data_IF_658070102471
#
_entry.id   IF_658070102471
#
_cell.length_a   1.000
_cell.length_b   1.000
_cell.length_c   1.000
_cell.angle_alpha   90.00
_cell.angle_beta   90.00
_cell.angle_gamma   90.00
#
_symmetry.space_group_name_H-M   'P 1'
#
loop_
_entity.id
_entity.type
_entity.pdbx_description
1 polymer ?
#
# COMPACT_ATOMS: atom_id res chain seq x y z
N UNK A 1 7.40 -3.14 -2.88
CA UNK A 1 7.55 -2.46 -1.56
C UNK A 1 7.59 -3.47 -0.46
N UNK A 2 7.86 -3.48 0.71
CA UNK A 2 8.36 -4.01 1.97
C UNK A 2 7.23 -3.41 2.84
N UNK A 3 5.98 -3.54 2.83
CA UNK A 3 5.11 -3.67 3.63
C UNK A 3 5.27 -4.00 5.21
N UNK A 4 4.89 -3.52 6.44
CA UNK A 4 5.17 -3.27 8.10
C UNK A 4 3.91 -3.66 8.97
N UNK A 5 3.87 -4.33 9.37
CA UNK A 5 2.75 -4.64 10.07
C UNK A 5 2.89 -4.92 11.77
N UNK A 6 2.03 -3.95 12.77
CA UNK A 6 1.98 -4.54 13.80
C UNK A 6 0.85 -4.87 14.46
N UNK A 7 0.84 -6.41 14.99
CA UNK A 7 -0.55 -6.78 15.54
C UNK A 7 -0.47 -7.28 17.03
N UNK A 8 -1.78 -6.53 17.47
CA UNK A 8 -2.05 -6.59 18.99
C UNK A 8 -2.94 -7.90 19.19
N UNK A 9 -2.77 -8.28 20.30
CA UNK A 9 -2.92 -9.49 20.40
C UNK A 9 -3.25 -9.77 21.87
N UNK A 10 -3.87 -10.38 21.91
CA UNK A 10 -4.32 -10.73 24.09
C UNK A 10 -2.95 -11.40 24.20
N UNK A 11 -2.34 -11.73 25.81
CA UNK A 11 -1.09 -11.39 26.20
C UNK A 11 -0.74 -12.46 26.29
N UNK A 12 -1.30 -13.82 26.75
CA UNK A 12 -1.89 -15.23 26.73
C UNK A 12 -1.50 -15.72 25.36
N UNK A 13 -0.98 -14.89 23.89
CA UNK A 13 -0.61 -15.70 22.55
C UNK A 13 0.84 -16.12 22.87
N UNK A 14 1.44 -16.70 22.17
CA UNK A 14 2.57 -17.20 22.00
C UNK A 14 3.25 -17.47 20.54
N UNK A 15 2.60 -17.21 19.57
CA UNK A 15 2.85 -17.09 18.55
C UNK A 15 1.62 -16.90 17.58
N UNK A 16 2.27 -15.44 16.35
CA UNK A 16 1.49 -14.80 15.70
C UNK A 16 2.28 -15.28 14.47
N UNK A 17 1.63 -15.24 13.29
CA UNK A 17 2.19 -15.97 11.81
C UNK A 17 1.14 -15.07 10.89
N UNK A 18 2.02 -14.50 9.99
CA UNK A 18 0.99 -13.84 9.05
C UNK A 18 1.62 -14.68 7.65
N UNK A 19 0.16 -14.12 6.64
CA UNK A 19 0.57 -14.83 4.61
C UNK A 19 -0.36 -13.83 4.22
N UNK A 20 0.21 -13.25 2.75
CA UNK A 20 -0.42 -12.59 2.15
C UNK A 20 -1.18 -13.48 0.97
N UNK A 21 -0.98 -14.45 0.72
CA UNK A 21 -0.63 -15.49 -0.20
C UNK A 21 -2.14 -16.58 0.13
N UNK A 22 -3.09 -16.02 0.64
CA UNK A 22 -4.13 -16.93 1.31
C UNK A 22 -3.49 -18.31 2.13
N UNK A 23 -2.57 -17.79 2.77
CA UNK A 23 -1.76 -19.31 3.43
C UNK A 23 -1.43 -20.00 2.99
N UNK A 24 -0.76 -20.01 1.65
CA UNK A 24 0.66 -20.60 1.37
C UNK A 24 1.44 -20.56 2.01
N UNK A 25 2.11 -19.21 2.33
CA UNK A 25 3.63 -18.95 2.88
C UNK A 25 3.04 -18.13 4.32
N UNK A 26 3.35 -18.58 5.21
CA UNK A 26 3.12 -18.08 6.23
C UNK A 26 4.88 -17.66 6.98
N UNK A 27 5.10 -16.29 7.61
CA UNK A 27 6.04 -15.52 8.40
C UNK A 27 5.77 -15.78 9.74
N UNK A 28 6.99 -15.51 10.64
CA UNK A 28 6.66 -15.25 12.14
C UNK A 28 6.71 -14.43 12.08
N UNK A 29 5.60 -13.60 13.01
CA UNK A 29 5.73 -12.30 13.69
C UNK A 29 7.02 -12.55 14.94
N UNK A 30 7.52 -11.10 15.30
CA UNK A 30 8.83 -11.03 16.12
C UNK A 30 7.62 -10.53 17.27
N UNK A 31 7.86 -10.89 18.54
CA UNK A 31 6.97 -10.09 19.37
C UNK A 31 7.85 -9.04 19.99
N UNK A 32 6.99 -7.59 20.09
CA UNK A 32 7.60 -6.50 20.22
C UNK A 32 8.05 -6.47 21.90
N UNK A 33 8.48 -4.67 22.22
CA UNK A 33 8.73 -4.94 23.57
C UNK A 33 7.88 -4.34 24.69
N UNK A 34 6.68 -4.53 23.93
CA UNK A 34 5.19 -4.25 24.72
C UNK A 34 4.76 -5.51 24.32
N UNK A 35 4.22 -6.49 25.20
CA UNK A 35 3.59 -7.23 25.54
C UNK A 35 2.03 -7.35 25.07
N UNK A 36 1.70 -8.35 24.15
CA UNK A 36 1.08 -8.74 23.13
C UNK A 36 0.51 -7.85 21.83
N UNK A 37 1.76 -7.17 21.70
CA UNK A 37 2.81 -6.52 20.37
C UNK A 37 3.18 -7.31 19.39
N UNK A 38 2.84 -7.60 18.66
CA UNK A 38 3.76 -8.19 17.55
C UNK A 38 4.17 -7.59 16.16
N UNK A 39 5.26 -7.24 15.98
CA UNK A 39 6.02 -6.56 14.36
C UNK A 39 6.00 -8.20 13.64
N UNK A 40 5.67 -7.43 12.26
CA UNK A 40 6.71 -8.01 11.18
C UNK A 40 6.80 -6.97 10.19
N UNK A 41 8.33 -7.10 9.18
CA UNK A 41 8.45 -6.06 7.81
C UNK A 41 8.61 -7.04 7.17
N UNK A 42 7.67 -7.21 5.82
CA UNK A 42 7.81 -8.04 4.53
C UNK A 42 9.37 -8.11 4.59
N UNK A 43 10.40 -8.88 4.18
CA UNK A 43 12.05 -8.98 3.46
C UNK A 43 11.60 -8.71 2.16
N UNK A 44 11.03 -9.63 0.84
CA UNK A 44 10.73 -9.50 -0.38
C UNK A 44 9.93 -8.29 -0.18
N UNK A 45 9.94 -7.75 -1.61
CA UNK A 45 8.97 -7.01 -2.34
C UNK A 45 7.82 -7.43 -2.46
N UNK A 46 6.61 -6.93 -2.04
CA UNK A 46 5.29 -6.85 -2.62
C UNK A 46 4.90 -6.20 -3.77
N UNK A 47 4.12 -6.56 -4.60
CA UNK A 47 3.54 -5.75 -5.83
C UNK A 47 2.41 -5.10 -5.78
N UNK A 48 2.84 -4.14 -6.64
CA UNK A 48 1.25 -3.50 -6.71
C UNK A 48 0.00 -3.71 -6.62
N UNK A 49 -0.84 -2.99 -6.24
CA UNK A 49 -2.69 -4.00 -6.41
C UNK A 49 -3.33 -4.18 -5.02
N UNK A 50 -4.03 -5.16 -5.18
CA UNK A 50 -4.74 -5.45 -3.80
C UNK A 50 -4.31 -6.96 -2.83
N UNK A 51 -4.31 -6.80 -1.79
CA UNK A 51 -3.58 -7.56 -1.06
C UNK A 51 -4.60 -8.17 0.37
N UNK A 52 -4.69 -9.19 0.83
CA UNK A 52 -4.96 -9.58 1.50
C UNK A 52 -4.31 -9.96 2.96
N UNK A 53 -3.85 -9.94 3.71
CA UNK A 53 -3.39 -10.08 4.81
C UNK A 53 -3.87 -11.08 5.98
N UNK A 54 -3.55 -12.38 5.75
CA UNK A 54 -4.41 -13.40 6.88
C UNK A 54 -3.24 -13.25 8.12
N UNK A 55 -3.52 -13.13 8.91
CA UNK A 55 -2.97 -13.18 10.45
C UNK A 55 -3.66 -14.28 11.18
N UNK A 56 -2.98 -15.68 11.89
CA UNK A 56 -2.83 -16.47 12.42
C UNK A 56 -2.30 -16.29 13.91
N UNK A 57 -3.08 -16.25 15.20
CA UNK A 57 -2.68 -15.83 16.57
C UNK A 57 -3.00 -17.76 17.10
N UNK A 58 -1.47 -18.30 17.94
CA UNK A 58 -1.84 -19.18 18.45
C UNK A 58 -1.70 -19.25 20.49
N UNK A 59 -2.28 -19.22 20.73
CA UNK A 59 -1.87 -19.42 22.52
C UNK A 59 -1.40 -20.78 23.00
N UNK A 60 -0.61 -20.52 24.25
CA UNK A 60 0.04 -21.31 24.95
C UNK A 60 -0.81 -22.56 24.75
N UNK A 61 -2.09 -22.82 25.06
CA UNK A 61 -2.96 -24.06 25.04
C UNK A 61 -2.95 -24.30 23.55
N UNK A 62 -2.69 -24.26 22.49
CA UNK A 62 -3.08 -24.14 21.06
C UNK A 62 -3.79 -23.70 20.41
N UNK A 63 -4.88 -23.18 20.54
CA UNK A 63 -6.71 -22.38 20.15
C UNK A 63 -5.71 -21.73 19.28
N UNK A 64 -6.58 -21.26 18.46
CA UNK A 64 -6.00 -20.58 17.16
C UNK A 64 -7.00 -19.81 16.80
N UNK A 65 -6.59 -18.71 16.20
CA UNK A 65 -8.14 -17.45 15.55
C UNK A 65 -7.46 -16.90 14.61
N UNK A 66 -8.05 -17.00 13.43
CA UNK A 66 -7.64 -15.93 12.30
C UNK A 66 -8.36 -14.49 11.92
N UNK A 67 -7.72 -13.33 11.46
CA UNK A 67 -8.35 -12.28 11.04
C UNK A 67 -7.77 -11.65 9.51
N UNK A 68 -8.28 -11.51 8.64
CA UNK A 68 -7.64 -10.53 7.68
C UNK A 68 -8.00 -9.11 7.50
N UNK A 69 -6.86 -8.54 6.73
CA UNK A 69 -7.08 -7.82 6.35
C UNK A 69 -6.50 -7.41 5.32
N UNK A 70 -7.89 -6.26 4.18
CA UNK A 70 -7.94 -5.84 2.94
C UNK A 70 -6.63 -4.54 2.98
N UNK A 71 -5.64 -4.64 1.86
CA UNK A 71 -4.64 -3.61 1.54
C UNK A 71 -4.49 -3.64 0.54
N UNK A 72 -4.11 -2.24 -0.02
CA UNK A 72 -3.63 -1.99 -1.51
C UNK A 72 -2.39 -1.11 -1.73
N UNK A 73 -1.67 -1.85 -2.16
CA UNK A 73 0.17 -1.06 -2.19
C UNK A 73 -0.24 -0.66 -3.82
N UNK A 74 -0.15 1.27 -3.83
CA UNK A 74 -0.03 1.93 -4.89
C UNK A 74 1.22 2.59 -5.00
N UNK A 75 2.04 2.55 -6.24
CA UNK A 75 3.30 2.19 -6.45
C UNK A 75 3.79 3.51 -7.94
N UNK A 76 2.11 3.74 -8.67
CA UNK A 76 2.08 4.28 -9.43
C UNK A 76 2.02 5.54 -9.41
N UNK A 77 2.88 6.45 -10.09
CA UNK A 77 3.07 7.80 -9.86
C UNK A 77 2.32 8.40 -11.12
N UNK A 78 1.63 9.17 -11.04
CA UNK A 78 0.76 9.86 -12.37
C UNK A 78 1.36 11.39 -12.43
N UNK A 79 2.46 11.83 -13.45
CA UNK A 79 2.67 12.88 -14.03
C UNK A 79 1.80 13.39 -14.26
N UNK A 80 1.65 14.72 -13.76
CA UNK A 80 0.13 15.53 -14.23
C UNK A 80 1.29 16.35 -15.75
N UNK A 81 0.31 16.37 -16.91
CA UNK A 81 0.52 16.93 -17.87
C UNK A 81 -0.39 18.48 -17.79
N UNK A 82 0.26 19.65 -18.24
CA UNK A 82 -0.56 20.55 -18.23
C UNK A 82 0.15 21.16 -19.81
N UNK A 83 -0.57 21.51 -20.58
CA UNK A 83 -0.89 21.99 -21.94
C UNK A 83 -1.40 23.15 -22.42
N UNK A 84 -0.94 24.26 -23.05
CA UNK A 84 -1.56 25.55 -23.60
C UNK A 84 -3.29 25.05 -24.22
N UNK A 85 -4.20 25.45 -23.90
CA UNK A 85 -5.65 24.76 -24.44
C UNK A 85 -5.12 25.25 -25.55
N UNK A 86 -6.13 24.50 -26.67
CA UNK A 86 -6.19 24.94 -28.20
C UNK A 86 -6.62 26.17 -28.45
N UNK A 87 -7.77 26.43 -27.85
CA UNK A 87 -8.66 27.47 -28.19
C UNK A 87 -7.67 28.66 -28.23
N UNK A 88 -6.63 28.80 -27.32
CA UNK A 88 -5.91 29.85 -26.90
C UNK A 88 -4.59 29.92 -27.38
N UNK A 89 -3.90 28.97 -27.99
CA UNK A 89 -2.70 28.39 -29.13
C UNK A 89 -3.14 29.74 -30.52
N UNK A 90 -2.12 31.06 -30.67
CA UNK A 90 -2.33 31.96 -31.96
C UNK A 90 -1.17 31.52 -32.68
N UNK A 91 -1.41 31.79 -34.19
CA UNK A 91 -0.78 31.79 -35.04
C UNK A 91 -0.22 30.13 -35.34
N UNK A 92 0.14 29.49 -35.70
CA UNK A 92 0.71 28.13 -35.53
C UNK A 92 -0.02 26.77 -34.73
N UNK A 93 -1.42 26.00 -34.76
CA UNK A 93 -1.49 25.17 -33.92
C UNK A 93 -0.71 24.37 -33.87
N UNK A 94 -0.34 24.24 -32.33
CA UNK A 94 0.36 22.98 -32.05
C UNK A 94 1.85 23.55 -31.20
N UNK A 95 2.26 24.70 -31.90
CA UNK A 95 3.35 25.67 -31.80
C UNK A 95 3.40 26.13 -29.96
N UNK A 96 2.43 26.14 -28.69
CA UNK A 96 2.25 26.62 -27.82
C UNK A 96 2.29 27.64 -27.44
N UNK A 97 2.02 28.59 -28.92
CA UNK A 97 2.12 30.23 -28.89
C UNK A 97 1.07 30.83 -28.49
N UNK A 98 1.27 32.03 -27.79
CA UNK A 98 -0.88 32.39 -27.51
C UNK A 98 -0.23 34.37 -27.85
N UNK A 99 -1.03 35.20 -27.65
CA UNK A 99 -1.53 36.54 -27.90
C UNK A 99 -2.38 36.26 -26.73
N UNK A 100 -3.13 35.60 -26.08
CA UNK A 100 -4.40 35.51 -25.19
C UNK A 100 -3.74 36.30 -23.95
N UNK A 101 -3.61 37.38 -23.23
CA UNK A 101 -3.08 37.64 -21.57
C UNK A 101 -3.43 36.71 -20.61
N UNK A 102 -4.49 36.46 -20.65
CA UNK A 102 -4.83 35.47 -19.61
C UNK A 102 -5.56 33.77 -20.44
N UNK A 103 -4.07 33.19 -20.73
CA UNK A 103 -4.22 31.62 -21.45
C UNK A 103 -4.84 30.94 -20.40
N UNK A 104 -5.59 29.81 -20.81
CA UNK A 104 -6.26 28.97 -20.49
C UNK A 104 -5.04 27.62 -20.44
N UNK A 105 -4.90 26.98 -19.41
CA UNK A 105 -4.44 25.53 -19.79
C UNK A 105 -5.19 24.15 -19.02
N UNK A 106 -5.00 22.96 -19.88
CA UNK A 106 -5.88 22.23 -20.02
C UNK A 106 -4.70 20.92 -18.68
N UNK A 107 -4.87 20.87 -17.83
CA UNK A 107 -4.73 19.93 -17.03
C UNK A 107 -4.41 18.26 -17.67
N UNK A 108 -4.03 17.33 -17.36
CA UNK A 108 -3.90 16.02 -18.32
C UNK A 108 -3.61 15.10 -17.02
#
# INVERSE_FOLDING_TARGET
VRPQFQIAVPADVNMVRLSIDGGKTWFNATQSATAGVWDYTWLADVSEGKHTLTVEATDAAGNKTMQKLEFTIDTTLSVPTIVLDNTDDSGTKGDNLTNVNKPTFVLG
#
